data_IF_081055327444
#
_entry.id   IF_081055327444
#
_cell.length_a   1.000
_cell.length_b   1.000
_cell.length_c   1.000
_cell.angle_alpha   90.00
_cell.angle_beta   90.00
_cell.angle_gamma   90.00
#
_symmetry.space_group_name_H-M   'P 1'
#
loop_
_entity.id
_entity.type
_entity.pdbx_description
1 polymer ?
#
# COMPACT_ATOMS: atom_id res chain seq x y z
N UNK A 1 24.62 31.33 -14.52
CA UNK A 1 24.10 30.95 -13.29
C UNK A 1 23.32 29.86 -13.27
N UNK A 2 21.77 30.14 -13.48
CA UNK A 2 20.87 29.32 -13.27
C UNK A 2 20.87 27.87 -13.61
N UNK A 3 21.92 28.06 -14.64
CA UNK A 3 22.35 26.47 -15.15
C UNK A 3 22.84 25.88 -14.02
N UNK A 4 24.29 26.13 -13.89
CA UNK A 4 25.40 25.90 -12.73
C UNK A 4 23.73 25.64 -11.24
N UNK A 5 23.61 26.42 -10.79
CA UNK A 5 22.81 26.91 -9.46
C UNK A 5 21.65 24.78 -10.07
N UNK A 6 21.13 24.93 -10.92
CA UNK A 6 20.07 23.89 -10.99
C UNK A 6 20.60 22.69 -10.99
N UNK A 7 22.11 22.29 -11.91
CA UNK A 7 22.45 21.14 -11.22
C UNK A 7 23.42 20.64 -10.56
N UNK A 8 23.50 21.80 -9.71
CA UNK A 8 24.01 21.49 -8.70
C UNK A 8 22.87 21.32 -7.60
N UNK A 9 21.49 21.75 -7.49
CA UNK A 9 20.34 21.81 -6.58
C UNK A 9 19.80 20.32 -7.23
N UNK A 10 19.77 19.84 -8.85
CA UNK A 10 19.47 18.30 -8.90
C UNK A 10 20.38 18.01 -8.12
N UNK A 11 22.06 17.83 -8.27
CA UNK A 11 22.62 16.46 -7.58
C UNK A 11 22.36 16.52 -6.31
N UNK A 12 22.37 17.47 -5.20
CA UNK A 12 21.59 17.55 -3.51
C UNK A 12 20.61 17.13 -3.86
N UNK A 13 19.15 17.03 -4.53
CA UNK A 13 18.15 16.42 -4.22
C UNK A 13 18.02 14.89 -4.97
N UNK A 14 19.14 14.62 -5.71
CA UNK A 14 19.48 13.43 -5.98
C UNK A 14 20.06 12.46 -5.12
N UNK A 15 21.35 12.50 -4.47
CA UNK A 15 21.58 12.69 -3.45
C UNK A 15 20.94 12.16 -2.02
N UNK A 16 19.87 13.37 -1.91
CA UNK A 16 19.24 12.88 -1.06
C UNK A 16 18.10 11.85 -0.99
N UNK A 17 17.84 11.79 -2.05
CA UNK A 17 17.03 10.30 -2.86
C UNK A 17 17.71 8.98 -2.87
N UNK A 18 19.34 9.26 -2.81
CA UNK A 18 20.06 8.07 -2.88
C UNK A 18 20.04 7.86 -1.56
N UNK A 19 20.48 8.38 -0.44
CA UNK A 19 20.74 8.73 1.17
C UNK A 19 19.26 8.01 1.20
N UNK A 20 18.27 8.13 1.45
CA UNK A 20 16.86 7.82 1.87
C UNK A 20 16.44 6.23 0.70
N UNK A 21 16.96 6.51 -0.17
CA UNK A 21 16.68 4.93 -0.89
C UNK A 21 17.61 4.05 -0.05
N UNK A 22 18.84 4.03 0.16
CA UNK A 22 19.45 3.69 1.21
C UNK A 22 19.46 3.25 2.33
N UNK A 23 18.93 3.91 2.85
CA UNK A 23 18.00 3.83 4.38
C UNK A 23 17.02 2.98 4.61
N UNK A 24 16.23 2.95 3.23
CA UNK A 24 15.31 2.21 3.21
C UNK A 24 15.27 1.07 2.85
N UNK A 25 16.59 0.38 2.28
CA UNK A 25 16.99 -1.20 1.76
C UNK A 25 17.56 -1.49 2.79
N UNK A 26 18.19 -0.60 3.89
CA UNK A 26 18.98 -1.47 5.31
C UNK A 26 18.17 -1.86 5.77
N UNK A 27 16.91 -1.86 5.54
CA UNK A 27 15.55 -2.37 6.60
C UNK A 27 15.53 -3.61 6.43
N UNK A 28 15.43 -4.59 7.23
CA UNK A 28 14.81 -5.91 6.91
C UNK A 28 13.77 -5.78 5.94
N UNK A 29 12.70 -5.16 7.23
CA UNK A 29 10.66 -4.91 6.61
C UNK A 29 11.19 -3.49 6.59
N UNK A 30 10.37 -3.22 5.78
CA UNK A 30 10.31 -1.58 5.46
C UNK A 30 8.84 -1.30 6.51
N UNK A 31 8.50 -0.90 7.62
CA UNK A 31 7.40 -0.73 8.17
C UNK A 31 6.72 0.83 8.24
N UNK A 32 5.78 0.92 7.43
CA UNK A 32 4.88 1.94 6.77
C UNK A 32 3.75 1.46 6.51
N UNK A 33 2.67 2.41 5.98
CA UNK A 33 1.05 2.23 6.24
C UNK A 33 0.86 0.94 4.75
N UNK A 34 1.20 1.17 3.75
CA UNK A 34 0.98 0.34 2.62
C UNK A 34 2.02 -0.98 2.95
N UNK A 35 3.15 -0.94 3.54
CA UNK A 35 4.12 -1.92 2.98
C UNK A 35 3.84 -3.13 3.55
N UNK A 36 3.22 -3.50 4.63
CA UNK A 36 3.28 -4.97 5.64
C UNK A 36 1.72 -5.58 4.55
N UNK A 37 1.07 -4.77 3.67
CA UNK A 37 0.04 -5.88 2.86
C UNK A 37 0.99 -6.81 1.74
N UNK A 38 2.27 -5.93 1.10
CA UNK A 38 2.91 -6.23 0.17
C UNK A 38 4.13 -7.40 0.38
N UNK A 39 4.03 -7.35 2.23
CA UNK A 39 5.29 -8.21 2.49
C UNK A 39 4.42 -9.84 3.27
N UNK A 40 3.23 -9.23 3.24
CA UNK A 40 2.46 -10.78 3.51
C UNK A 40 2.39 -11.68 2.54
N UNK A 41 1.59 -10.42 0.93
CA UNK A 41 1.11 -11.88 -0.31
C UNK A 41 2.54 -11.85 -0.60
N UNK A 42 4.36 -11.40 -0.98
CA UNK A 42 5.30 -11.64 -1.20
C UNK A 42 5.70 -12.74 -1.10
N UNK A 43 5.92 -12.92 0.71
CA UNK A 43 5.89 -14.03 1.15
C UNK A 43 4.97 -15.21 1.01
N UNK A 44 4.09 -15.46 0.89
CA UNK A 44 3.25 -15.94 0.68
C UNK A 44 3.10 -16.93 -0.62
N UNK A 45 3.18 -16.09 -1.83
CA UNK A 45 3.59 -16.29 -3.26
C UNK A 45 4.71 -16.93 -2.71
N UNK A 46 5.97 -16.61 -2.55
CA UNK A 46 7.24 -17.15 -2.16
C UNK A 46 7.26 -18.67 -1.52
N UNK A 47 6.55 -18.51 -0.99
CA UNK A 47 6.50 -19.79 -0.24
C UNK A 47 5.93 -20.97 -0.83
N UNK A 48 4.81 -20.59 -1.60
CA UNK A 48 3.43 -21.42 -2.27
C UNK A 48 5.01 -21.98 -3.50
N UNK A 49 5.19 -20.89 -4.18
CA UNK A 49 6.25 -21.17 -5.57
C UNK A 49 7.48 -22.22 -5.23
N UNK A 50 8.37 -21.81 -3.91
CA UNK A 50 8.93 -22.43 -3.80
C UNK A 50 9.37 -24.12 -3.52
N UNK A 51 8.06 -24.17 -2.69
CA UNK A 51 7.28 -25.53 -1.59
C UNK A 51 6.97 -26.44 -2.93
N UNK A 52 6.50 -25.79 -3.99
CA UNK A 52 5.75 -26.99 -5.00
C UNK A 52 4.32 -27.10 -4.93
N UNK A 53 3.45 -26.69 -4.39
CA UNK A 53 2.19 -26.63 -4.06
C UNK A 53 1.45 -25.47 -5.26
N UNK A 54 2.29 -24.83 -6.02
CA UNK A 54 1.71 -23.87 -7.33
C UNK A 54 0.83 -22.59 -6.15
N UNK A 55 0.24 -21.70 -7.07
CA UNK A 55 -0.15 -20.36 -6.43
C UNK A 55 -1.16 -20.43 -6.13
N UNK A 56 -2.30 -20.71 -5.09
CA UNK A 56 -3.87 -20.40 -4.80
C UNK A 56 -4.26 -19.55 -5.24
N UNK A 57 -5.27 -19.57 -5.39
CA UNK A 57 -6.07 -18.13 -5.40
C UNK A 57 -6.68 -17.26 -4.07
N UNK A 58 -6.72 -18.15 -3.02
CA UNK A 58 -6.78 -17.43 -1.88
C UNK A 58 -5.07 -17.25 -0.80
N UNK A 59 -5.14 -16.61 -0.07
CA UNK A 59 -4.49 -17.08 1.39
C UNK A 59 -4.91 -17.10 2.43
N UNK A 60 -4.98 -18.41 2.97
CA UNK A 60 -5.44 -19.29 4.22
C UNK A 60 -5.33 -18.51 5.40
N UNK A 61 -4.04 -17.56 5.19
CA UNK A 61 -3.82 -17.23 6.79
C UNK A 61 -4.09 -15.82 6.65
N UNK A 62 -5.37 -14.95 5.71
CA UNK A 62 -5.36 -13.74 5.93
C UNK A 62 -7.34 -14.43 5.55
N UNK A 63 -7.93 -13.14 6.50
CA UNK A 63 -9.74 -13.15 6.44
C UNK A 63 -9.97 -14.14 6.42
N UNK A 64 -9.91 -15.13 7.11
CA UNK A 64 -10.11 -16.58 7.29
C UNK A 64 -9.73 -17.75 5.93
N UNK A 65 -8.90 -17.16 5.74
CA UNK A 65 -9.00 -17.72 4.08
C UNK A 65 -9.36 -17.43 2.84
N UNK A 66 -10.53 -16.20 3.18
CA UNK A 66 -10.89 -15.64 2.11
C UNK A 66 -9.93 -14.64 1.77
N UNK A 67 -9.05 -14.07 1.87
CA UNK A 67 -8.47 -12.92 1.06
C UNK A 67 -7.80 -13.92 -0.88
N UNK A 68 -8.17 -12.90 -1.28
CA UNK A 68 -7.08 -13.28 -2.35
C UNK A 68 -5.58 -13.10 -2.50
N UNK A 69 -5.06 -13.98 -3.25
CA UNK A 69 -3.42 -14.28 -3.58
C UNK A 69 -3.48 -12.65 -4.24
N UNK A 70 -3.95 -12.58 -5.28
CA UNK A 70 -3.87 -11.42 -6.27
C UNK A 70 -5.14 -10.61 -6.30
N UNK A 71 -5.68 -10.21 -4.91
CA UNK A 71 -6.40 -8.78 -5.42
C UNK A 71 -5.80 -7.72 -5.86
N UNK A 72 -4.72 -7.17 -6.27
CA UNK A 72 -4.16 -6.63 -6.94
C UNK A 72 -2.34 -6.58 -6.97
N UNK A 73 -1.78 -6.04 -7.51
CA UNK A 73 -0.08 -5.84 -7.55
C UNK A 73 0.39 -7.27 -7.80
N UNK A 74 -0.37 -8.26 -8.90
CA UNK A 74 0.01 -9.19 -9.64
C UNK A 74 1.86 -9.47 -9.84
N UNK A 75 1.75 -8.43 -10.68
CA UNK A 75 3.31 -8.73 -11.31
C UNK A 75 4.47 -8.09 -10.23
N UNK A 76 4.17 -6.56 -9.69
CA UNK A 76 5.38 -6.70 -8.72
C UNK A 76 5.73 -7.49 -7.45
N UNK A 77 4.42 -8.42 -7.04
CA UNK A 77 4.47 -9.08 -6.12
C UNK A 77 5.02 -10.55 -6.39
N UNK A 78 4.72 -11.16 -7.37
CA UNK A 78 5.16 -12.53 -8.18
C UNK A 78 6.79 -12.03 -8.66
N UNK A 79 7.65 -11.37 -8.86
CA UNK A 79 8.70 -10.66 -9.49
C UNK A 79 9.35 -10.46 -8.26
N UNK A 80 8.56 -9.65 -6.90
CA UNK A 80 9.58 -10.03 -5.98
C UNK A 80 9.54 -11.55 -5.41
N UNK A 81 9.11 -12.03 -5.34
CA UNK A 81 8.70 -13.52 -4.58
C UNK A 81 9.82 -14.64 -5.48
N UNK A 82 10.03 -14.09 -6.19
CA UNK A 82 10.99 -14.86 -7.53
C UNK A 82 12.15 -14.83 -6.76
N UNK A 83 12.78 -13.55 -5.54
CA UNK A 83 13.97 -13.20 -5.21
C UNK A 83 13.52 -13.48 -3.62
N UNK A 84 12.58 -13.39 -2.98
CA UNK A 84 12.24 -13.94 -1.60
C UNK A 84 13.36 -14.78 -1.26
N UNK A 85 13.49 -16.01 -1.66
CA UNK A 85 14.76 -16.77 -1.18
C UNK A 85 15.93 -16.54 -0.93
N UNK A 86 16.19 -15.67 -1.66
CA UNK A 86 18.11 -14.64 -1.40
C UNK A 86 17.52 -14.04 -0.62
N UNK A 87 16.51 -13.31 -0.65
CA UNK A 87 16.47 -11.53 0.42
C UNK A 87 15.68 -11.41 1.11
N UNK A 88 14.87 -12.54 1.15
CA UNK A 88 13.97 -12.12 2.45
C UNK A 88 12.66 -11.33 2.31
N UNK A 89 12.85 -10.92 3.22
CA UNK A 89 11.79 -9.31 3.57
C UNK A 89 12.36 -8.05 2.89
N UNK A 90 13.46 -8.19 2.18
CA UNK A 90 14.33 -6.89 1.82
C UNK A 90 13.92 -7.20 0.31
N UNK A 91 13.38 -8.67 -0.21
CA UNK A 91 13.21 -8.68 -1.90
C UNK A 91 11.85 -7.13 -2.20
N UNK A 92 11.05 -7.19 -0.55
CA UNK A 92 9.65 -6.14 -1.07
C UNK A 92 10.43 -4.96 -0.84
N UNK A 93 11.31 -4.73 0.08
CA UNK A 93 11.98 -3.19 0.20
C UNK A 93 12.71 -2.80 -1.12
N UNK A 94 13.66 -3.67 -1.92
CA UNK A 94 14.28 -3.55 -2.87
C UNK A 94 13.11 -3.29 -4.43
N UNK A 95 11.95 -4.08 -4.68
CA UNK A 95 11.09 -3.45 -5.26
C UNK A 95 10.51 -2.41 -5.01
N UNK A 96 10.28 -1.83 -4.13
CA UNK A 96 9.88 -0.81 -3.95
C UNK A 96 10.43 0.28 -4.07
N UNK A 97 11.80 0.44 -3.60
CA UNK A 97 13.22 1.38 -4.07
C UNK A 97 12.82 1.22 -6.08
N UNK A 98 13.06 0.14 -6.41
CA UNK A 98 13.16 -0.51 -7.86
C UNK A 98 11.86 0.56 -8.55
N UNK A 99 10.93 0.25 -7.74
CA UNK A 99 9.50 1.06 -8.30
C UNK A 99 9.64 2.02 -8.15
N UNK A 100 10.16 3.22 -7.49
CA UNK A 100 10.53 4.61 -7.62
C UNK A 100 11.00 5.05 -8.45
N UNK A 101 12.23 4.32 -8.22
CA UNK A 101 13.38 4.85 -9.47
C UNK A 101 13.22 4.72 -10.97
N UNK A 102 12.22 3.27 -11.28
CA UNK A 102 11.57 3.28 -12.78
C UNK A 102 10.38 4.62 -13.24
N UNK A 103 10.02 4.66 -11.28
CA UNK A 103 9.30 6.14 -11.85
C UNK A 103 9.62 7.59 -12.05
N UNK A 104 10.80 7.51 -11.82
CA UNK A 104 11.59 8.82 -11.92
C UNK A 104 12.29 8.69 -13.05
N UNK A 105 12.68 7.51 -13.83
CA UNK A 105 13.31 7.02 -14.80
C UNK A 105 11.94 7.57 -16.59
N UNK A 106 11.47 6.28 -15.64
CA UNK A 106 9.96 6.56 -17.14
C UNK A 106 9.31 8.25 -16.85
N UNK A 107 9.39 8.63 -16.10
CA UNK A 107 8.98 10.51 -16.09
C UNK A 107 10.27 11.35 -17.09
N UNK A 108 11.23 11.02 -16.62
CA UNK A 108 12.72 12.06 -18.06
C UNK A 108 12.62 10.78 -19.28
N UNK A 109 12.06 9.72 -18.83
CA UNK A 109 12.08 9.19 -20.22
C UNK A 109 11.44 9.52 -21.40
N UNK A 110 9.50 9.72 -20.78
CA UNK A 110 8.71 10.69 -21.63
C UNK A 110 9.25 11.71 -21.50
N UNK A 111 9.10 12.39 -20.81
CA UNK A 111 9.46 14.13 -20.74
C UNK A 111 10.54 14.62 -20.58
N UNK A 112 11.44 13.99 -21.68
CA UNK A 112 13.20 14.54 -21.78
C UNK A 112 13.47 16.03 -21.28
N UNK A 113 12.72 17.28 -21.61
CA UNK A 113 12.83 18.47 -21.42
C UNK A 113 13.08 18.90 -19.77
N UNK A 114 12.23 17.82 -18.76
CA UNK A 114 12.92 17.71 -17.24
C UNK A 114 13.47 17.53 -16.31
N UNK A 115 14.57 17.09 -17.63
CA UNK A 115 15.92 16.51 -16.92
C UNK A 115 16.79 17.98 -16.93
N UNK A 116 16.46 18.94 -17.33
CA UNK A 116 17.69 19.82 -17.28
C UNK A 116 17.40 20.56 -16.05
N UNK A 117 18.64 20.94 -14.83
CA UNK A 117 19.06 21.58 -13.97
C UNK A 117 17.02 22.07 -13.02
N UNK A 118 16.86 22.98 -12.98
CA UNK A 118 15.68 23.58 -11.56
C UNK A 118 14.61 22.62 -11.99
N UNK A 119 14.35 22.27 -13.53
CA UNK A 119 13.14 21.21 -13.64
C UNK A 119 13.36 19.98 -13.53
N UNK A 120 14.46 19.65 -13.16
CA UNK A 120 14.51 18.16 -12.50
C UNK A 120 14.72 18.11 -11.51
N UNK A 121 15.10 18.79 -10.84
CA UNK A 121 14.25 19.38 -9.06
C UNK A 121 13.12 19.32 -8.48
N UNK A 122 12.83 20.44 -9.60
CA UNK A 122 11.21 20.46 -9.32
C UNK A 122 10.39 19.17 -9.62
N UNK A 123 10.95 18.46 -10.11
CA UNK A 123 9.85 17.29 -10.37
C UNK A 123 10.54 16.22 -9.53
N UNK A 124 11.78 16.17 -9.03
CA UNK A 124 11.95 15.35 -7.95
C UNK A 124 11.95 15.63 -7.09
N UNK A 125 11.38 16.62 -6.02
CA UNK A 125 10.66 17.41 -5.11
C UNK A 125 9.15 17.15 -5.32
N UNK A 126 8.56 16.90 -6.22
CA UNK A 126 7.21 16.82 -6.62
C UNK A 126 6.39 16.27 -5.21
N UNK A 127 5.43 16.62 -4.29
CA UNK A 127 5.40 15.93 -3.04
C UNK A 127 4.72 15.22 -3.34
N UNK A 128 3.70 14.41 -4.46
CA UNK A 128 3.30 13.31 -4.48
C UNK A 128 4.28 11.98 -4.82
N UNK A 129 5.21 12.98 -5.38
CA UNK A 129 6.26 11.14 -6.00
C UNK A 129 7.18 11.25 -5.06
N UNK A 130 7.28 12.18 -3.88
CA UNK A 130 7.85 11.84 -2.53
C UNK A 130 7.50 10.75 -1.30
N UNK A 131 6.32 11.01 -1.15
CA UNK A 131 5.33 10.70 -0.35
C UNK A 131 5.18 9.43 -0.49
N UNK A 132 4.81 8.71 -2.21
CA UNK A 132 5.02 7.48 -2.40
C UNK A 132 5.90 6.49 -1.98
N UNK A 133 7.03 6.49 -2.13
CA UNK A 133 8.18 5.52 -1.51
C UNK A 133 7.78 5.28 -0.39
N UNK A 134 7.72 6.79 0.46
CA UNK A 134 7.90 6.36 2.29
C UNK A 134 6.04 6.13 2.77
N UNK A 135 5.17 6.00 1.82
CA UNK A 135 3.95 5.26 2.31
C UNK A 135 4.10 3.91 2.06
N UNK A 136 5.19 3.79 1.11
CA UNK A 136 5.15 1.71 0.98
C UNK A 136 4.48 1.55 -0.26
N UNK A 137 4.06 2.47 -1.05
CA UNK A 137 3.11 1.98 -2.18
C UNK A 137 3.79 1.50 -3.91
N UNK A 138 3.99 0.17 -3.15
CA UNK A 138 4.77 -0.43 -4.11
C UNK A 138 3.92 -1.29 -5.20
N UNK A 139 2.97 -0.94 -5.66
CA UNK A 139 2.14 -1.72 -6.59
C UNK A 139 1.66 -0.28 -7.74
N UNK A 140 1.48 0.77 -6.69
CA UNK A 140 1.51 2.15 -7.52
C UNK A 140 2.55 2.78 -7.93
N UNK A 141 3.88 2.43 -7.41
CA UNK A 141 5.01 2.79 -8.50
C UNK A 141 5.06 2.61 -9.22
N UNK A 142 5.38 0.56 -9.67
CA UNK A 142 5.17 -0.19 -10.45
C UNK A 142 4.14 0.57 -11.77
N UNK A 143 2.93 0.31 -11.19
CA UNK A 143 2.00 0.93 -11.77
C UNK A 143 2.30 1.77 -12.89
N UNK A 144 2.47 2.65 -12.26
CA UNK A 144 2.53 4.44 -12.71
C UNK A 144 3.98 4.49 -13.56
N UNK A 145 5.14 4.05 -13.24
CA UNK A 145 6.16 4.01 -14.16
C UNK A 145 5.63 3.11 -15.86
N UNK A 146 4.96 2.33 -15.24
CA UNK A 146 4.34 1.42 -16.81
C UNK A 146 3.93 2.44 -17.43
N UNK A 147 2.78 3.03 -17.08
CA UNK A 147 1.69 3.70 -17.51
C UNK A 147 2.51 4.84 -17.89
N UNK A 148 3.86 6.08 -17.46
CA UNK A 148 4.19 6.87 -17.64
C UNK A 148 5.26 6.81 -19.38
N UNK A 149 5.38 5.35 -18.90
CA UNK A 149 6.38 4.83 -20.20
C UNK A 149 5.51 4.20 -21.32
N UNK A 150 4.42 3.90 -21.01
CA UNK A 150 3.55 4.17 -21.92
C UNK A 150 2.74 5.33 -23.36
N UNK A 151 2.78 6.40 -22.28
CA UNK A 151 2.34 7.48 -22.76
C UNK A 151 4.01 7.97 -23.56
N UNK A 152 4.90 7.41 -23.17
CA UNK A 152 6.49 7.83 -24.11
C UNK A 152 6.39 7.14 -24.93
N UNK A 153 6.15 5.32 -25.03
CA UNK A 153 6.02 5.25 -26.42
C UNK A 153 4.71 5.48 -27.48
N UNK A 154 3.45 5.75 -26.68
CA UNK A 154 2.37 6.09 -27.68
C UNK A 154 3.15 7.73 -28.57
N UNK A 155 3.76 8.61 -27.84
CA UNK A 155 4.21 9.50 -28.68
C UNK A 155 5.22 9.08 -29.40
N UNK A 156 6.01 8.24 -29.41
CA UNK A 156 7.00 7.74 -30.81
C UNK A 156 6.21 6.99 -31.41
N UNK A 157 5.28 6.83 -31.90
CA UNK A 157 4.46 6.03 -32.62
C UNK A 157 4.53 4.19 -32.05
N UNK A 158 5.32 4.20 -31.02
CA UNK A 158 5.20 2.41 -30.66
C UNK A 158 3.94 2.00 -29.56
N UNK A 159 2.84 1.76 -31.18
CA UNK A 159 1.55 1.81 -30.49
C UNK A 159 1.72 -0.04 -30.12
N UNK A 160 1.71 -1.07 -29.94
CA UNK A 160 1.92 -2.49 -29.31
C UNK A 160 2.57 -2.42 -27.72
N UNK A 161 3.40 -1.74 -28.00
CA UNK A 161 4.29 -1.39 -26.47
C UNK A 161 3.76 -0.63 -25.40
N UNK A 162 2.75 0.28 -25.81
CA UNK A 162 2.50 0.99 -25.24
C UNK A 162 0.82 0.51 -24.66
N UNK A 163 0.58 0.06 -26.10
CA UNK A 163 -0.80 -1.06 -24.93
C UNK A 163 -0.30 -1.67 -23.96
N UNK A 164 0.38 -2.27 -24.36
CA UNK A 164 1.16 -3.95 -23.32
C UNK A 164 1.63 -3.07 -21.97
N UNK A 165 1.99 -1.97 -21.93
CA UNK A 165 2.34 -1.26 -20.59
C UNK A 165 1.19 -0.52 -20.12
N UNK A 166 0.40 -0.06 -20.61
CA UNK A 166 -0.88 0.08 -19.81
C UNK A 166 -1.99 -0.78 -19.62
N UNK A 167 -1.82 -1.47 -20.11
CA UNK A 167 -2.35 -3.14 -19.86
C UNK A 167 -1.78 -3.50 -18.06
N UNK A 168 -0.41 -3.56 -18.34
CA UNK A 168 0.68 -4.27 -17.31
C UNK A 168 -0.26 -3.33 -16.26
N UNK A 169 0.31 -1.53 -16.39
CA UNK A 169 0.00 -0.48 -15.07
C UNK A 169 -1.24 -1.01 -14.40
N UNK A 170 -2.51 -1.19 -15.63
CA UNK A 170 -3.82 -1.25 -15.34
C UNK A 170 -3.55 -2.60 -14.44
N UNK A 171 -3.52 -3.95 -14.87
CA UNK A 171 -3.48 -4.96 -13.71
C UNK A 171 -2.83 -5.11 -12.84
N UNK A 172 -1.63 -4.46 -12.31
CA UNK A 172 -1.01 -4.03 -11.76
C UNK A 172 -1.77 -3.40 -10.15
N UNK A 173 -2.65 -2.40 -10.83
CA UNK A 173 -3.28 -1.44 -9.89
C UNK A 173 -4.48 -0.70 -10.48
N UNK A 174 -5.98 -1.46 -10.75
CA UNK A 174 -6.79 -1.47 -11.99
C UNK A 174 -7.34 -0.30 -10.95
N UNK A 175 -7.53 -0.44 -9.55
CA UNK A 175 -8.48 0.60 -8.84
C UNK A 175 -8.23 1.84 -8.87
N UNK A 176 -6.97 1.89 -8.72
CA UNK A 176 -6.35 3.48 -9.06
C UNK A 176 -5.34 3.92 -10.12
N UNK A 177 -5.40 2.89 -10.88
CA UNK A 177 -4.14 3.74 -12.39
C UNK A 177 -5.21 3.63 -13.52
N UNK A 178 -6.35 2.72 -13.56
CA UNK A 178 -7.47 3.02 -14.56
C UNK A 178 -8.00 4.09 -14.66
N UNK A 179 -8.38 4.86 -13.79
CA UNK A 179 -9.27 6.10 -13.39
C UNK A 179 -7.95 6.98 -14.41
N UNK A 180 -6.71 6.99 -13.74
CA UNK A 180 -5.67 8.34 -13.97
C UNK A 180 -5.45 7.89 -15.88
N UNK A 181 -5.55 6.69 -16.20
CA UNK A 181 -5.84 6.02 -17.52
C UNK A 181 -6.80 7.02 -18.28
N UNK A 182 -8.13 6.60 -17.77
CA UNK A 182 -9.11 7.14 -17.88
C UNK A 182 -9.13 8.70 -18.40
N UNK A 183 -8.76 9.51 -17.63
CA UNK A 183 -8.58 10.82 -17.63
C UNK A 183 -7.37 11.43 -18.17
N UNK A 184 -6.08 10.42 -18.68
CA UNK A 184 -5.35 11.02 -19.79
C UNK A 184 -5.81 10.87 -20.73
N UNK A 185 -6.17 9.82 -21.44
CA UNK A 185 -6.97 9.60 -22.70
C UNK A 185 -7.95 10.82 -22.74
N UNK A 186 -8.77 10.72 -22.34
CA UNK A 186 -9.96 11.78 -22.15
C UNK A 186 -9.33 13.36 -22.50
N UNK A 187 -8.41 13.52 -21.24
CA UNK A 187 -7.84 14.79 -21.48
C UNK A 187 -7.13 15.30 -22.95
N UNK A 188 -6.44 14.09 -23.44
CA UNK A 188 -5.35 13.94 -24.27
C UNK A 188 -6.38 14.12 -25.63
N UNK A 189 -7.50 13.48 -25.49
CA UNK A 189 -8.40 13.31 -26.89
C UNK A 189 -8.25 13.99 -27.65
N UNK A 190 -8.66 15.90 -27.48
CA UNK A 190 -8.86 16.43 -28.52
C UNK A 190 -7.66 17.13 -29.26
N UNK A 191 -6.34 16.86 -28.44
CA UNK A 191 -5.12 16.90 -28.80
C UNK A 191 -4.56 15.96 -30.19
N UNK A 192 -5.10 14.77 -29.71
CA UNK A 192 -4.94 14.10 -31.06
C UNK A 192 -5.75 14.03 -32.57
N UNK A 193 -4.79 13.52 -33.55
CA UNK A 193 -5.08 14.12 -34.79
C UNK A 193 -6.21 12.82 -35.07
N UNK A 194 -7.36 13.52 -35.94
CA UNK A 194 -8.51 12.63 -36.21
C UNK A 194 -8.55 11.34 -36.71
N UNK A 195 -7.37 10.83 -37.42
CA UNK A 195 -6.90 9.72 -38.17
C UNK A 195 -6.84 8.87 -36.75
N UNK A 196 -6.21 9.46 -35.95
CA UNK A 196 -5.58 8.60 -34.37
C UNK A 196 -6.79 8.36 -33.30
N UNK A 197 -7.43 9.35 -32.87
CA UNK A 197 -8.69 9.48 -32.36
C UNK A 197 -8.96 8.34 -32.13
N UNK A 198 -9.54 7.25 -33.20
CA UNK A 198 -9.99 5.72 -33.41
C UNK A 198 -8.63 5.29 -32.78
N UNK A 199 -7.80 5.34 -32.80
CA UNK A 199 -6.93 4.41 -32.65
C UNK A 199 -6.78 4.18 -31.24
N UNK A 200 -6.56 5.36 -30.84
CA UNK A 200 -6.50 5.99 -28.86
C UNK A 200 -7.26 4.96 -28.35
N UNK A 201 -8.84 5.93 -28.99
CA UNK A 201 -9.80 4.98 -28.11
C UNK A 201 -10.05 3.11 -28.40
N UNK A 202 -9.91 3.18 -29.35
CA UNK A 202 -9.29 1.21 -29.70
C UNK A 202 -8.57 0.42 -29.09
N UNK A 203 -7.47 1.51 -28.36
CA UNK A 203 -6.15 0.75 -27.70
C UNK A 203 -6.27 0.90 -26.18
N UNK A 204 -7.20 1.97 -25.99
CA UNK A 204 -7.91 2.08 -24.88
C UNK A 204 -8.85 0.80 -24.16
N UNK A 205 -10.06 0.82 -25.22
CA UNK A 205 -10.56 -0.14 -25.11
C UNK A 205 -10.31 -1.58 -24.68
N UNK A 206 -8.89 -2.21 -25.56
CA UNK A 206 -8.34 -3.26 -25.57
C UNK A 206 -7.73 -3.28 -23.94
N UNK A 207 -6.95 -1.96 -23.97
CA UNK A 207 -6.22 -2.37 -22.03
C UNK A 207 -7.16 -2.66 -21.11
N UNK A 208 -8.21 -2.41 -21.51
CA UNK A 208 -9.42 -2.36 -20.14
C UNK A 208 -10.38 -4.15 -20.49
N UNK A 209 -10.67 -4.58 -21.56
CA UNK A 209 -10.65 -5.49 -22.07
C UNK A 209 -9.43 -6.79 -21.49
N UNK A 210 -8.20 -6.29 -21.59
CA UNK A 210 -7.28 -7.35 -20.65
C UNK A 210 -7.27 -7.22 -19.29
N UNK A 211 -7.40 -6.17 -19.04
CA UNK A 211 -7.26 -5.83 -17.34
C UNK A 211 -8.57 -6.52 -16.68
N UNK A 212 -9.62 -6.61 -17.15
CA UNK A 212 -10.79 -7.23 -16.67
C UNK A 212 -11.18 -8.15 -15.87
N UNK A 213 -9.94 -9.30 -15.68
CA UNK A 213 -9.68 -10.47 -14.84
C UNK A 213 -8.81 -9.32 -13.59
N UNK A 214 -8.34 -8.53 -13.47
CA UNK A 214 -7.62 -7.91 -12.49
C UNK A 214 -8.64 -7.26 -11.93
N UNK A 215 -9.70 -6.18 -12.65
CA UNK A 215 -10.90 -5.79 -11.94
C UNK A 215 -11.78 -6.36 -11.68
N UNK A 216 -11.86 -7.26 -11.83
CA UNK A 216 -13.02 -8.42 -11.18
C UNK A 216 -12.29 -8.98 -9.82
N UNK A 217 -10.89 -9.59 -9.94
CA UNK A 217 -10.36 -9.56 -8.68
C UNK A 217 -10.63 -8.76 -7.44
N UNK A 218 -10.58 -7.47 -7.87
CA UNK A 218 -10.69 -6.38 -7.11
C UNK A 218 -11.81 -6.39 -6.18
N UNK A 219 -13.07 -6.39 -6.71
CA UNK A 219 -14.42 -6.49 -6.30
C UNK A 219 -14.87 -7.71 -5.69
N UNK A 220 -13.82 -8.78 -5.79
CA UNK A 220 -14.20 -10.11 -5.27
C UNK A 220 -13.26 -9.82 -3.92
N UNK A 221 -12.53 -9.19 -3.38
CA UNK A 221 -11.95 -8.44 -2.39
C UNK A 221 -12.58 -8.62 -0.82
N UNK A 222 -12.86 -9.19 0.20
CA UNK A 222 -13.35 -9.52 1.42
C UNK A 222 -13.88 -7.83 1.87
N UNK A 223 -12.54 -6.84 1.29
CA UNK A 223 -12.79 -5.51 1.92
C UNK A 223 -13.85 -4.48 0.91
N UNK A 224 -14.06 -5.28 0.24
CA UNK A 224 -15.42 -4.39 -0.86
C UNK A 224 -16.70 -4.52 0.02
N UNK A 225 -16.67 -5.70 -0.02
CA UNK A 225 -18.10 -6.54 1.00
C UNK A 225 -18.16 -5.51 2.10
N UNK A 226 -17.09 -5.18 3.05
CA UNK A 226 -17.25 -4.53 4.38
C UNK A 226 -17.32 -3.39 4.49
N UNK A 227 -17.03 -2.50 3.27
CA UNK A 227 -17.16 -1.25 3.97
C UNK A 227 -18.20 -0.26 3.12
N UNK A 228 -18.83 0.72 3.56
CA UNK A 228 -19.99 1.24 2.81
C UNK A 228 -19.22 2.23 1.58
N UNK A 229 -20.45 2.13 0.79
CA UNK A 229 -20.44 2.82 -1.15
C UNK A 229 -19.98 4.11 -0.59
N UNK A 230 -20.29 4.76 0.30
CA UNK A 230 -20.01 6.28 0.85
C UNK A 230 -18.19 6.26 0.78
N UNK A 231 -17.87 5.28 1.84
CA UNK A 231 -16.43 5.52 2.10
C UNK A 231 -15.38 4.56 1.04
N UNK A 232 -15.91 3.71 0.10
CA UNK A 232 -15.48 3.48 -0.86
C UNK A 232 -14.95 4.19 -1.67
N UNK A 233 -15.95 5.26 -2.21
CA UNK A 233 -16.17 6.56 -3.55
C UNK A 233 -15.26 7.69 -2.84
N UNK A 234 -15.34 7.64 -1.37
CA UNK A 234 -14.08 8.88 -0.60
C UNK A 234 -12.71 8.81 -0.66
N UNK A 235 -12.39 7.20 -0.19
CA UNK A 235 -11.51 6.74 -0.59
C UNK A 235 -10.80 6.64 -1.49
N UNK A 236 -11.24 6.24 -2.84
CA UNK A 236 -11.09 6.17 -4.11
C UNK A 236 -10.55 7.46 -4.96
N UNK A 237 -11.69 8.19 -4.78
CA UNK A 237 -11.27 9.69 -4.67
C UNK A 237 -10.19 10.61 -4.21
N UNK A 238 -9.65 10.40 -2.67
CA UNK A 238 -8.81 10.60 -1.97
C UNK A 238 -7.29 10.43 -2.74
N UNK A 239 -7.61 8.53 -3.04
CA UNK A 239 -6.56 7.75 -3.12
C UNK A 239 -6.05 8.16 -4.65
N UNK A 240 -6.84 8.37 -5.48
CA UNK A 240 -6.77 8.94 -6.90
C UNK A 240 -6.18 10.11 -7.19
N UNK A 241 -6.73 11.39 -6.81
CA UNK A 241 -6.45 12.32 -6.49
C UNK A 241 -5.13 12.71 -6.11
N UNK A 242 -4.30 12.11 -4.93
CA UNK A 242 -3.29 12.28 -4.72
C UNK A 242 -2.17 11.57 -5.78
N UNK A 243 -2.21 10.34 -5.66
CA UNK A 243 -1.76 9.86 -7.01
C UNK A 243 -1.46 10.02 -8.08
N UNK A 244 -2.68 11.09 -8.76
CA UNK A 244 -2.87 11.57 -10.19
C UNK A 244 -1.39 12.54 -10.14
N UNK A 245 -1.15 13.24 -8.73
CA UNK A 245 -0.23 14.42 -9.15
C UNK A 245 1.27 14.07 -9.44
N UNK A 246 1.36 12.75 -9.19
CA UNK A 246 2.72 11.92 -9.46
C UNK A 246 2.74 11.80 -11.30
N UNK A 247 1.77 11.95 -12.14
CA UNK A 247 1.93 12.08 -13.63
C UNK A 247 1.47 13.42 -13.92
N UNK A 248 0.68 14.27 -13.49
CA UNK A 248 -0.43 15.50 -13.70
C UNK A 248 0.87 16.77 -13.45
N UNK A 249 1.75 16.42 -12.39
CA UNK A 249 2.88 17.51 -12.36
C UNK A 249 3.65 17.26 -13.22
N UNK A 250 4.49 16.65 -13.64
CA UNK A 250 5.29 16.36 -15.08
C UNK A 250 4.81 17.27 -15.87
N UNK A 251 3.84 16.71 -16.52
CA UNK A 251 3.00 16.91 -17.61
C UNK A 251 2.62 18.61 -17.45
N UNK A 252 2.26 19.09 -16.21
CA UNK A 252 1.82 20.60 -16.06
C UNK A 252 3.32 21.20 -16.43
N UNK A 253 4.37 20.74 -15.51
CA UNK A 253 6.07 21.45 -15.98
C UNK A 253 6.64 21.75 -17.57
N UNK A 254 6.20 20.53 -18.34
CA UNK A 254 6.23 20.17 -19.49
C UNK A 254 5.55 21.61 -20.10
N UNK A 255 4.12 21.74 -19.89
CA UNK A 255 3.28 22.45 -20.25
C UNK A 255 3.44 23.98 -20.22
N UNK A 256 3.95 24.36 -18.56
CA UNK A 256 4.64 25.76 -18.55
C UNK A 256 5.80 26.02 -19.16
N UNK A 257 7.16 25.41 -19.83
CA UNK A 257 8.19 25.77 -20.49
C UNK A 257 7.58 25.96 -21.96
N UNK A 258 6.02 25.89 -22.20
CA UNK A 258 6.20 26.32 -23.53
C UNK A 258 5.30 27.68 -23.41
N UNK A 259 4.92 28.31 -22.53
CA UNK A 259 4.36 29.85 -21.86
C UNK A 259 5.71 30.43 -22.53
N UNK A 260 5.61 31.63 -22.99
CA UNK A 260 6.40 32.58 -23.72
C UNK A 260 7.24 33.58 -22.59
N UNK A 261 6.61 34.14 -22.45
CA UNK A 261 6.62 34.72 -20.85
C UNK A 261 6.76 34.68 -19.40
N UNK A 262 7.08 32.79 -19.09
CA UNK A 262 7.10 32.42 -18.32
C UNK A 262 8.95 32.97 -17.16
N UNK A 263 8.89 33.64 -16.40
CA UNK A 263 10.06 33.99 -16.02
C UNK A 263 10.96 32.63 -15.75
N UNK A 264 12.14 33.05 -16.13
CA UNK A 264 13.44 32.34 -15.88
C UNK A 264 13.58 31.57 -14.26
N UNK A 265 12.95 32.22 -13.41
CA UNK A 265 13.31 31.60 -12.40
C UNK A 265 11.76 30.42 -11.23
N UNK A 266 10.72 30.90 -12.68
CA UNK A 266 10.12 29.72 -12.29
C UNK A 266 9.94 28.43 -11.89
N UNK A 267 11.41 27.64 -12.23
CA UNK A 267 11.52 26.16 -12.12
C UNK A 267 12.06 26.28 -10.83
N UNK A 268 12.66 27.42 -10.28
CA UNK A 268 13.10 27.66 -8.66
C UNK A 268 12.01 27.91 -7.56
N UNK A 269 10.98 28.80 -8.11
CA UNK A 269 10.24 28.89 -7.34
C UNK A 269 9.32 27.56 -7.02
N UNK A 270 8.96 27.08 -8.16
CA UNK A 270 8.07 25.80 -8.12
C UNK A 270 8.87 24.50 -7.50
N UNK A 271 10.13 24.33 -7.40
CA UNK A 271 11.49 24.01 -6.79
C UNK A 271 11.33 24.17 -4.74
N UNK A 272 11.33 25.33 -4.63
CA UNK A 272 10.63 25.92 -3.18
C UNK A 272 9.69 25.42 -3.10
N UNK A 273 8.27 25.65 -3.98
CA UNK A 273 6.73 25.68 -3.58
C UNK A 273 6.71 24.34 -3.10
N UNK A 274 7.31 23.48 -3.73
CA UNK A 274 7.38 21.96 -3.62
C UNK A 274 7.80 21.68 -2.67
N UNK A 275 9.18 21.82 -2.19
CA UNK A 275 9.38 21.37 -0.98
C UNK A 275 8.58 22.01 0.38
N UNK A 276 7.71 23.13 0.29
CA UNK A 276 6.86 23.65 1.32
C UNK A 276 5.95 23.27 1.36
N UNK A 277 5.24 22.55 0.06
CA UNK A 277 4.20 21.79 0.09
C UNK A 277 4.31 20.68 0.41
N UNK A 278 5.31 19.95 1.12
CA UNK A 278 5.50 18.72 2.07
C UNK A 278 5.22 19.10 3.79
N UNK A 279 4.65 20.28 3.76
CA UNK A 279 4.78 20.72 5.16
C UNK A 279 2.91 20.06 6.00
N UNK A 280 2.44 20.80 4.91
CA UNK A 280 0.40 20.65 4.76
C UNK A 280 0.60 18.84 4.59
N UNK A 281 1.76 18.41 3.50
CA UNK A 281 1.07 16.57 3.62
C UNK A 281 1.20 15.88 5.29
N UNK A 282 1.90 16.73 5.67
CA UNK A 282 2.85 16.45 6.99
C UNK A 282 1.38 15.20 7.49
N UNK A 283 0.65 15.72 7.93
CA UNK A 283 -0.81 15.43 8.97
C UNK A 283 -1.72 14.63 8.09
N UNK A 284 -2.26 14.56 7.14
CA UNK A 284 -3.33 14.59 6.42
C UNK A 284 -2.75 12.77 5.98
N UNK A 285 -1.30 12.70 5.81
CA UNK A 285 -0.68 11.40 5.27
C UNK A 285 -0.07 10.38 6.34
N UNK A 286 -0.12 10.94 7.65
CA UNK A 286 0.96 10.80 8.62
C UNK A 286 2.31 10.58 8.31
N UNK A 287 2.89 11.60 7.84
CA UNK A 287 4.37 11.42 7.54
C UNK A 287 4.93 11.25 8.78
N UNK A 288 4.72 11.67 9.67
CA UNK A 288 5.58 11.55 11.01
C UNK A 288 5.65 9.99 11.21
N UNK A 289 4.77 9.16 10.94
CA UNK A 289 4.67 8.15 10.99
C UNK A 289 5.71 7.24 9.38
N UNK A 290 5.06 7.57 8.34
CA UNK A 290 6.16 7.48 6.65
C UNK A 290 7.66 7.77 7.56
N UNK A 291 8.32 8.81 7.73
CA UNK A 291 9.40 9.34 7.98
C UNK A 291 10.06 8.27 8.62
N UNK A 292 9.40 8.22 9.85
CA UNK A 292 10.25 7.16 10.95
C UNK A 292 10.84 5.93 10.36
N UNK A 293 9.57 5.47 9.00
CA UNK A 293 9.99 3.53 8.74
C UNK A 293 11.74 3.93 8.19
N UNK A 294 12.24 5.19 7.82
CA UNK A 294 14.03 4.84 7.53
C UNK A 294 14.49 4.74 8.78
N UNK A 295 14.01 4.79 9.82
CA UNK A 295 14.61 3.97 11.31
C UNK A 295 14.32 2.87 12.35
N UNK A 296 13.02 2.65 11.81
CA UNK A 296 12.09 1.91 12.45
C UNK A 296 12.35 0.62 12.55
N UNK A 297 12.52 -0.13 13.74
CA UNK A 297 12.40 -1.66 13.78
C UNK A 297 10.98 -2.35 14.07
N UNK A 298 11.29 -3.69 13.90
CA UNK A 298 9.78 -4.45 14.43
C UNK A 298 9.60 -4.17 16.07
N UNK A 299 8.54 -4.37 15.75
CA UNK A 299 8.70 -4.37 17.53
C UNK A 299 8.36 -5.55 18.18
N UNK A 300 9.44 -5.28 19.24
CA UNK A 300 10.20 -5.94 20.08
C UNK A 300 9.14 -6.99 21.27
N UNK A 301 8.19 -6.65 21.14
CA UNK A 301 7.02 -7.31 22.40
C UNK A 301 6.07 -7.55 21.18
N UNK A 302 6.16 -8.06 19.67
CA UNK A 302 5.29 -9.06 19.01
C UNK A 302 6.67 -9.71 18.66
N UNK A 303 7.52 -9.43 18.34
CA UNK A 303 9.17 -11.17 18.45
C UNK A 303 9.25 -11.94 19.10
N UNK A 304 8.82 -10.92 20.83
CA UNK A 304 8.47 -12.21 21.77
C UNK A 304 7.65 -12.98 22.36
N UNK A 305 6.39 -11.85 21.64
CA UNK A 305 4.92 -13.14 21.69
C UNK A 305 4.83 -14.58 20.66
N UNK A 306 5.36 -13.81 19.68
CA UNK A 306 6.03 -14.54 18.35
C UNK A 306 6.75 -15.72 18.67
N UNK A 307 7.83 -15.69 19.22
CA UNK A 307 8.57 -16.38 19.77
C UNK A 307 8.83 -17.48 21.54
N UNK A 308 7.81 -16.65 22.00
CA UNK A 308 7.34 -17.55 22.90
C UNK A 308 6.68 -19.18 22.48
N UNK A 309 6.17 -19.24 21.31
CA UNK A 309 5.55 -20.26 20.69
C UNK A 309 4.04 -20.18 21.30
N UNK A 310 3.73 -18.85 21.21
CA UNK A 310 2.09 -18.51 21.88
C UNK A 310 1.13 -18.49 20.28
N UNK A 311 1.73 -18.41 18.95
CA UNK A 311 0.68 -18.39 18.02
C UNK A 311 0.07 -19.88 18.07
N UNK A 312 -0.76 -20.64 18.12
CA UNK A 312 -1.25 -21.60 17.41
C UNK A 312 -1.34 -21.96 16.07
N UNK A 313 -0.95 -22.76 15.15
CA UNK A 313 -1.07 -22.88 13.89
C UNK A 313 -2.34 -23.21 13.75
N UNK A 314 -3.28 -22.67 12.65
CA UNK A 314 -4.08 -22.87 12.05
C UNK A 314 -5.85 -22.09 13.01
N UNK A 315 -5.22 -21.36 13.87
CA UNK A 315 -6.21 -20.63 15.03
C UNK A 315 -6.35 -19.38 14.10
N UNK A 316 -7.33 -18.56 14.19
CA UNK A 316 -8.10 -17.34 13.57
C UNK A 316 -7.50 -15.94 14.62
N UNK A 317 -7.11 -15.14 14.75
CA UNK A 317 -6.17 -14.70 15.29
C UNK A 317 -6.85 -12.46 14.91
N UNK A 318 -7.26 -12.14 16.45
CA UNK A 318 -7.42 -10.93 15.99
C UNK A 318 -6.59 -10.20 17.20
N UNK A 319 -5.52 -9.07 16.22
CA UNK A 319 -4.04 -9.03 16.28
C UNK A 319 -4.38 -7.28 16.50
N UNK A 320 -4.69 -6.73 17.80
CA UNK A 320 -4.76 -5.52 18.62
C UNK A 320 -2.70 -5.27 18.54
N UNK A 321 -2.47 -4.25 17.79
CA UNK A 321 -1.44 -3.49 17.65
C UNK A 321 -1.87 -2.10 17.06
N UNK A 322 -0.90 -1.08 17.63
CA UNK A 322 -1.15 0.57 17.39
C UNK A 322 0.36 1.00 17.16
N UNK A 323 1.48 0.74 17.26
CA UNK A 323 2.29 1.45 16.92
C UNK A 323 3.76 1.20 16.01
N UNK A 324 3.44 -0.33 15.85
CA UNK A 324 4.16 -1.33 15.04
C UNK A 324 3.84 -1.01 13.36
N UNK A 325 3.03 -0.15 12.95
CA UNK A 325 2.35 -0.55 11.15
C UNK A 325 1.96 -1.60 10.67
N UNK A 326 1.47 -2.57 11.44
CA UNK A 326 0.76 -3.71 10.72
C UNK A 326 1.68 -4.73 11.02
N UNK A 327 2.83 -4.47 11.56
CA UNK A 327 3.93 -5.66 11.44
C UNK A 327 3.44 -6.88 12.68
N UNK A 328 2.70 -6.74 13.46
CA UNK A 328 2.54 -7.83 14.82
C UNK A 328 1.27 -8.89 13.66
N UNK A 329 0.26 -8.19 12.68
CA UNK A 329 -0.61 -8.84 12.08
C UNK A 329 0.61 -9.81 11.05
N UNK A 330 1.32 -9.46 10.22
CA UNK A 330 2.08 -9.74 9.58
C UNK A 330 3.19 -10.86 10.23
N UNK A 331 3.32 -10.72 11.59
CA UNK A 331 4.44 -11.72 12.30
C UNK A 331 3.78 -13.02 12.45
N UNK A 332 2.25 -12.75 13.01
CA UNK A 332 0.94 -13.79 13.44
C UNK A 332 0.98 -14.70 12.72
N UNK A 333 0.56 -13.99 11.50
CA UNK A 333 0.69 -14.85 10.00
C UNK A 333 1.43 -15.97 9.60
N UNK A 334 2.95 -14.89 9.56
CA UNK A 334 4.08 -15.55 9.79
C UNK A 334 4.63 -17.13 10.33
N UNK A 335 3.26 -17.27 11.78
CA UNK A 335 4.03 -17.78 12.60
C UNK A 335 2.81 -18.73 12.64
N UNK A 336 2.03 -19.04 11.63
CA UNK A 336 0.88 -20.06 10.89
C UNK A 336 -0.37 -19.30 12.05
N UNK A 337 -0.52 -18.60 12.25
CA UNK A 337 -2.14 -17.82 12.49
C UNK A 337 -3.00 -17.42 11.51
N UNK A 338 -3.89 -17.72 11.40
CA UNK A 338 -4.56 -16.94 10.72
C UNK A 338 -5.12 -15.45 10.62
N UNK A 339 -5.43 -14.61 10.33
CA UNK A 339 -5.94 -13.47 10.39
C UNK A 339 -7.49 -13.48 10.73
N UNK A 340 -8.35 -12.72 11.35
CA UNK A 340 -9.56 -12.65 11.03
C UNK A 340 -9.57 -11.46 10.22
N UNK A 341 -8.98 -10.45 9.34
CA UNK A 341 -8.79 -9.86 8.93
C UNK A 341 -8.36 -9.34 7.29
N UNK A 342 -7.94 -8.89 6.87
CA UNK A 342 -7.05 -8.34 5.66
C UNK A 342 -5.92 -7.39 6.65
N UNK A 343 -4.91 -6.82 5.87
CA UNK A 343 -4.06 -5.54 6.21
C UNK A 343 -4.95 -4.12 5.41
N UNK A 344 -5.76 -4.28 5.67
CA UNK A 344 -6.61 -3.17 5.03
C UNK A 344 -7.28 -2.52 6.67
N UNK A 345 -6.69 -1.19 6.93
CA UNK A 345 -7.75 -0.21 8.10
C UNK A 345 -9.17 -0.47 8.18
N UNK A 346 -10.13 -0.39 6.50
CA UNK A 346 -11.49 -0.78 6.63
C UNK A 346 -11.95 -2.05 7.21
N UNK A 347 -11.06 -3.30 7.01
CA UNK A 347 -11.14 -4.30 7.41
C UNK A 347 -11.12 -4.45 9.21
N UNK A 348 -10.27 -4.09 9.62
CA UNK A 348 -9.52 -3.97 11.01
C UNK A 348 -10.94 -3.61 12.32
N UNK A 349 -11.64 -2.87 12.01
CA UNK A 349 -12.68 -2.09 12.85
C UNK A 349 -12.06 -1.87 13.85
N UNK A 350 -11.92 -0.11 14.11
CA UNK A 350 -10.72 0.20 15.37
C UNK A 350 -12.09 1.00 16.20
N UNK A 351 -13.34 1.07 15.76
CA UNK A 351 -14.15 1.91 17.05
C UNK A 351 -14.04 0.98 18.21
N UNK A 352 -15.51 1.67 18.71
CA UNK A 352 -15.39 1.07 20.23
C UNK A 352 -16.75 0.41 20.16
N UNK A 353 -16.99 -0.64 21.12
CA UNK A 353 -18.25 -2.08 20.76
C UNK A 353 -19.38 -1.05 21.75
N UNK A 354 -20.74 -1.20 21.31
CA UNK A 354 -21.68 -0.77 22.71
C UNK A 354 -21.91 -1.88 23.52
N UNK A 355 -21.38 -2.73 23.73
CA UNK A 355 -21.64 -4.02 24.77
C UNK A 355 -20.74 -4.77 24.42
N UNK A 356 -20.35 -5.33 25.46
CA UNK A 356 -19.70 -7.18 25.69
C UNK A 356 -20.76 -8.14 24.49
N UNK A 357 -22.40 -8.05 24.57
CA UNK A 357 -22.91 -8.71 23.57
C UNK A 357 -22.75 -8.59 22.10
N UNK A 358 -22.46 -7.17 21.95
CA UNK A 358 -22.15 -6.73 20.77
C UNK A 358 -20.29 -7.22 20.04
N UNK A 359 -19.49 -7.31 20.87
CA UNK A 359 -18.58 -7.84 20.87
C UNK A 359 -17.99 -9.09 20.69
N UNK A 360 -19.07 -9.78 21.04
CA UNK A 360 -19.23 -11.28 21.04
C UNK A 360 -19.50 -11.51 20.04
N UNK A 361 -21.08 -11.21 19.49
CA UNK A 361 -21.46 -11.60 18.47
C UNK A 361 -20.18 -10.92 17.52
N UNK A 362 -19.60 -9.73 17.36
CA UNK A 362 -18.30 -9.93 16.42
C UNK A 362 -17.07 -11.01 16.41
N UNK A 363 -17.20 -11.29 17.09
CA UNK A 363 -15.99 -12.19 17.43
C UNK A 363 -16.14 -13.67 16.97
N UNK A 364 -17.22 -14.04 17.30
CA UNK A 364 -18.07 -14.63 16.58
C UNK A 364 -18.73 -14.87 14.94
N UNK A 365 -18.93 -13.59 14.59
CA UNK A 365 -19.25 -13.38 13.46
C UNK A 365 -17.48 -13.46 12.29
N UNK A 366 -16.33 -13.35 12.94
CA UNK A 366 -15.50 -13.37 12.28
C UNK A 366 -14.47 -14.25 12.58
N UNK A 367 -15.23 -15.70 13.28
CA UNK A 367 -14.60 -17.03 13.53
C UNK A 367 -13.39 -16.88 14.46
N UNK A 368 -12.99 -15.86 14.98
CA UNK A 368 -11.78 -15.30 15.97
C UNK A 368 -11.68 -16.59 17.16
N UNK A 369 -10.47 -17.30 17.13
CA UNK A 369 -10.73 -18.66 18.45
C UNK A 369 -9.33 -17.29 19.43
N UNK A 370 -8.48 -16.44 18.85
CA UNK A 370 -7.49 -15.98 19.67
C UNK A 370 -7.72 -14.63 19.84
N UNK A 371 -7.88 -13.41 20.68
CA UNK A 371 -7.61 -12.03 20.64
C UNK A 371 -6.36 -12.14 21.43
N UNK A 372 -5.26 -11.10 20.40
CA UNK A 372 -3.99 -10.84 20.71
C UNK A 372 -4.00 -9.56 21.36
N UNK A 373 -3.80 -8.72 22.51
CA UNK A 373 -3.68 -7.46 23.15
C UNK A 373 -2.34 -6.77 23.37
N UNK A 374 -2.02 -5.99 22.65
CA UNK A 374 -0.68 -5.11 23.05
C UNK A 374 -1.08 -3.80 23.68
N UNK A 375 -0.03 -3.57 24.65
CA UNK A 375 -0.54 -2.01 25.06
C UNK A 375 -0.35 -0.88 24.02
N UNK A 376 0.34 -1.34 23.08
CA UNK A 376 0.56 -0.06 22.15
C UNK A 376 -0.61 0.51 21.20
N UNK A 377 -1.70 -0.77 21.17
CA UNK A 377 -2.82 -0.73 21.33
C UNK A 377 -3.88 0.68 21.64
N UNK A 378 -4.27 0.45 23.06
CA UNK A 378 -5.31 1.18 23.68
C UNK A 378 -4.22 2.48 23.46
N UNK A 379 -2.60 2.56 23.88
CA UNK A 379 -2.39 3.81 23.57
C UNK A 379 -2.42 4.73 22.81
N UNK A 380 -2.34 3.82 21.23
CA UNK A 380 -3.00 4.55 19.89
C UNK A 380 -4.06 5.03 19.78
N UNK A 381 -5.14 4.24 19.71
CA UNK A 381 -6.41 4.62 19.81
C UNK A 381 -7.61 4.04 20.76
N UNK A 382 -7.90 5.24 21.08
CA UNK A 382 -8.12 5.75 22.73
C UNK A 382 -9.26 5.54 22.49
N UNK A 383 -10.16 5.44 21.44
CA UNK A 383 -11.94 5.32 21.68
C UNK A 383 -12.08 3.54 21.20
N UNK A 384 -10.91 3.07 21.53
CA UNK A 384 -11.10 1.41 21.50
C UNK A 384 -11.59 1.08 22.72
N UNK A 385 -12.44 -0.14 22.74
CA UNK A 385 -13.07 -0.40 24.53
C UNK A 385 -12.75 -2.03 24.77
N UNK A 386 -11.60 -2.15 23.01
CA UNK A 386 -11.66 -4.06 23.35
C UNK A 386 -11.27 -5.05 24.67
N UNK A 387 -9.95 -4.00 24.79
CA UNK A 387 -9.35 -4.41 26.18
C UNK A 387 -10.10 -4.51 27.21
N UNK A 388 -11.00 -3.96 27.24
CA UNK A 388 -11.43 -3.46 28.74
C UNK A 388 -12.92 -4.65 28.27
N UNK A 389 -13.59 -5.00 27.36
CA UNK A 389 -14.54 -6.04 26.82
C UNK A 389 -14.26 -7.24 27.30
N UNK A 390 -12.86 -7.24 26.91
CA UNK A 390 -11.78 -8.98 27.00
C UNK A 390 -12.01 -8.95 28.23
N UNK A 391 -11.31 -8.07 29.26
CA UNK A 391 -11.50 -8.83 30.41
C UNK A 391 -12.55 -8.72 31.31
N UNK A 392 -13.83 -7.99 31.02
CA UNK A 392 -15.41 -8.34 31.31
C UNK A 392 -15.64 -9.41 30.83
N UNK A 393 -15.20 -9.61 29.54
CA UNK A 393 -15.95 -11.24 29.14
C UNK A 393 -15.38 -12.22 30.03
N UNK A 394 -14.26 -12.10 30.24
CA UNK A 394 -13.37 -12.85 30.74
C UNK A 394 -13.88 -13.31 32.53
N UNK A 395 -14.17 -12.49 33.04
CA UNK A 395 -14.96 -12.30 34.44
C UNK A 395 -16.49 -13.05 34.23
N UNK A 396 -16.82 -12.51 33.33
CA UNK A 396 -18.95 -13.06 33.33
C UNK A 396 -18.88 -14.44 32.91
N UNK A 397 -18.10 -14.88 32.06
CA UNK A 397 -17.84 -16.12 31.74
C UNK A 397 -19.06 -16.07 30.30
N UNK A 398 -19.78 -17.01 29.98
CA UNK A 398 -20.57 -17.04 28.62
C UNK A 398 -21.41 -15.69 28.36
N UNK A 399 -20.83 -15.22 27.33
CA UNK A 399 -21.52 -13.68 26.87
C UNK A 399 -22.06 -14.44 25.48
N UNK A 400 -23.19 -14.35 25.16
CA UNK A 400 -23.96 -14.36 23.69
C UNK A 400 -23.15 -15.39 22.85
N UNK A 401 -23.11 -16.41 23.85
CA UNK A 401 -22.51 -17.61 23.27
C UNK A 401 -20.83 -17.74 23.04
N UNK A 402 -20.01 -16.77 23.38
CA UNK A 402 -18.73 -16.33 23.53
C UNK A 402 -18.60 -16.44 25.19
N UNK A 403 -17.17 -17.65 25.09
CA UNK A 403 -16.23 -17.43 26.85
C UNK A 403 -15.54 -16.88 26.41
N UNK A 404 -14.69 -16.18 27.06
CA UNK A 404 -13.36 -15.30 26.78
C UNK A 404 -12.50 -16.12 28.05
N UNK A 405 -11.30 -16.85 27.82
CA UNK A 405 -10.39 -17.31 28.48
C UNK A 405 -9.22 -16.45 28.40
N UNK A 406 -8.50 -15.92 29.71
CA UNK A 406 -7.11 -14.81 29.48
C UNK A 406 -5.97 -16.13 30.06
N UNK A 407 -5.22 -16.13 28.91
CA UNK A 407 -3.90 -16.39 28.30
C UNK A 407 -2.69 -15.38 28.98
N UNK A 408 -2.30 -15.71 30.05
CA UNK A 408 -1.56 -14.82 30.64
C UNK A 408 0.36 -14.91 29.58
N UNK A 409 1.23 -14.39 29.40
CA UNK A 409 1.91 -14.61 28.61
C UNK A 409 3.26 -13.82 29.71
N UNK A 410 4.65 -14.23 28.97
CA UNK A 410 5.40 -14.08 29.81
C UNK A 410 5.96 -12.50 29.23
N UNK A 411 5.18 -11.80 28.38
CA UNK A 411 5.44 -10.40 28.60
C UNK A 411 4.17 -9.22 28.77
N UNK A 412 4.47 -7.92 28.02
CA UNK A 412 3.55 -6.90 28.60
C UNK A 412 2.20 -7.51 27.71
N UNK A 413 2.02 -8.16 26.87
CA UNK A 413 1.01 -8.17 26.23
C UNK A 413 0.30 -9.22 26.62
N UNK A 414 -1.31 -9.54 26.29
CA UNK A 414 -2.07 -10.38 26.76
C UNK A 414 -2.53 -11.17 25.69
N UNK A 415 -2.76 -12.88 25.61
CA UNK A 415 -3.92 -13.42 24.99
C UNK A 415 -5.20 -14.02 25.50
N UNK A 416 -6.36 -13.66 25.02
CA UNK A 416 -7.52 -14.35 25.21
C UNK A 416 -7.97 -15.16 24.15
N UNK A 417 -8.30 -16.51 24.64
CA UNK A 417 -8.61 -17.58 23.77
C UNK A 417 -10.68 -17.56 24.50
N UNK A 418 -10.69 -17.33 22.79
CA UNK A 418 -11.96 -17.67 22.37
C UNK A 418 -13.30 -18.62 22.44
N UNK A 419 -13.73 -19.19 23.21
CA UNK A 419 -14.47 -20.39 22.60
C UNK A 419 -16.21 -20.08 22.35
N UNK A 420 -16.31 -20.38 20.81
CA UNK A 420 -17.68 -20.37 20.57
C UNK A 420 -18.63 -21.15 20.32
N UNK A 421 -19.98 -20.88 21.11
CA UNK A 421 -20.90 -22.19 21.32
C UNK A 421 -20.87 -22.51 22.93
N UNK A 422 -20.05 -21.48 24.02
CA UNK A 422 -20.78 -22.26 25.32
C UNK A 422 -21.80 -21.50 25.43
N UNK A 423 -22.58 -22.24 26.55
CA UNK A 423 -24.06 -22.22 26.88
C UNK A 423 -23.32 -21.45 28.74
N UNK A 424 -24.45 -20.22 28.99
CA UNK A 424 -24.31 -19.77 30.59
C UNK A 424 -25.15 -20.75 31.42
N UNK A 425 -23.94 -20.52 31.87
CA UNK A 425 -24.11 -22.08 33.48
C UNK A 425 -25.74 -21.19 34.11
N UNK A 426 -26.23 -21.59 34.45
CA UNK A 426 -27.59 -21.22 34.98
C UNK A 426 -27.48 -20.48 36.08
#
# INVERSE_FOLDING_TARGET
>A
MLLRTGTVATAVIAAAWAVIGALMLLRPVFISHDSLSNNVHVWFIADQLWSGHGIPMHVPALANGQALTFPYASIPWTTAALLWPLLGDRAVTLWLVLGFVATVVATFWTFPTLRRGWWAAATLTNPALVISPLLGQLPFLWSIAAFTAAIGLWQRRRVVPAIALTAVASIIHPAVVMPIVALAVAAWLPFEDGDRRRSLVGSWALTVLISLPAVWAVFQSPVVAQTSTATQVGALLQTVGMRLLVLAVPVALVLLQRIPRAPRWTPVALTVVFVVLQVPMYTPFGMDFAWGSLTRDPDAQVDAFVASGAVRSGDTYRVLTGRDGKYGLYAVARAGGVLDSELFPEGMHRGPFASTRSYAAFLRGRDVDTVVWFPSYDARYTRSNESVLLERMAAEGCTDGVAVTRRDGAGPWRAYDVERGCRAQP
#
